data_IF_821397295949
#
_entry.id   IF_821397295949
#
_cell.length_a   1.000
_cell.length_b   1.000
_cell.length_c   1.000
_cell.angle_alpha   90.00
_cell.angle_beta   90.00
_cell.angle_gamma   90.00
#
_symmetry.space_group_name_H-M   'P 1'
#
loop_
_entity.id
_entity.type
_entity.pdbx_description
1 polymer ?
#
# COMPACT_ATOMS: atom_id res chain seq x y z
N UNK A 1 -5.13 0.38 6.22
CA UNK A 1 -4.92 1.33 6.74
C UNK A 1 -3.31 1.38 6.66
N UNK A 2 -1.79 2.62 6.67
CA UNK A 2 -0.81 2.12 6.88
C UNK A 2 -0.28 1.19 7.71
N UNK A 3 -0.47 0.62 8.90
CA UNK A 3 -0.44 -0.36 9.27
C UNK A 3 -0.08 -1.33 8.83
N UNK A 4 -1.09 -1.83 8.06
CA UNK A 4 -1.20 -3.43 7.75
C UNK A 4 -0.23 -3.48 5.96
N UNK A 5 0.43 -2.46 5.46
CA UNK A 5 1.44 -2.31 5.04
C UNK A 5 2.34 -2.30 5.29
N UNK A 6 2.57 -1.86 6.67
CA UNK A 6 4.30 -2.08 7.30
C UNK A 6 4.38 -3.51 7.90
N UNK A 7 3.02 -4.64 8.48
CA UNK A 7 2.56 -5.64 9.10
C UNK A 7 3.36 -6.87 8.25
N UNK A 8 2.77 -6.36 6.74
CA UNK A 8 2.41 -7.36 5.16
C UNK A 8 3.78 -7.05 5.24
N UNK A 9 4.71 -6.12 4.78
CA UNK A 9 5.89 -5.51 3.97
C UNK A 9 6.61 -5.49 5.10
N UNK A 10 6.56 -5.72 6.61
CA UNK A 10 7.82 -5.91 7.52
C UNK A 10 8.44 -4.34 7.22
N UNK A 11 7.72 -3.36 6.68
CA UNK A 11 8.69 -2.26 6.18
C UNK A 11 8.14 -0.84 7.69
N UNK A 12 9.12 -0.29 7.46
CA UNK A 12 8.87 1.36 8.23
C UNK A 12 7.39 1.79 7.77
N UNK A 13 7.38 2.91 9.12
CA UNK A 13 6.00 3.75 8.21
C UNK A 13 6.93 4.91 7.19
N UNK A 14 7.93 5.45 6.98
CA UNK A 14 8.26 5.81 6.02
C UNK A 14 8.35 5.63 4.71
N UNK A 15 8.89 4.46 4.47
CA UNK A 15 8.47 3.34 3.35
C UNK A 15 7.18 3.04 2.94
N UNK A 16 6.32 2.61 3.80
CA UNK A 16 4.94 2.44 3.76
C UNK A 16 4.79 3.41 2.78
N UNK A 17 4.67 5.29 3.47
CA UNK A 17 4.02 5.85 2.94
C UNK A 17 5.00 6.43 1.61
N UNK A 18 5.81 6.23 1.79
CA UNK A 18 6.49 6.23 0.08
C UNK A 18 5.85 5.54 -0.34
N UNK A 19 6.08 4.37 -0.53
CA UNK A 19 5.41 3.41 -1.44
C UNK A 19 3.72 3.51 -1.99
N UNK A 20 2.98 3.62 -0.82
CA UNK A 20 1.78 4.13 -1.42
C UNK A 20 1.52 5.37 -2.15
N UNK A 21 2.54 6.47 -1.95
CA UNK A 21 2.74 7.94 -2.45
C UNK A 21 3.45 7.57 -4.12
N UNK A 22 3.89 6.36 -4.06
CA UNK A 22 4.59 6.04 -5.43
C UNK A 22 3.82 5.77 -6.81
N UNK A 23 2.40 5.33 -6.06
CA UNK A 23 1.41 4.70 -7.05
C UNK A 23 1.65 3.40 -7.50
N UNK A 24 2.19 2.93 -6.54
CA UNK A 24 2.84 1.56 -7.14
C UNK A 24 1.42 0.33 -7.74
N UNK A 25 0.42 0.82 -7.01
CA UNK A 25 -0.63 -0.28 -6.94
C UNK A 25 -1.63 0.41 -6.28
N UNK A 26 -3.11 0.35 -6.41
CA UNK A 26 -4.37 0.60 -6.09
C UNK A 26 -4.62 1.52 -5.07
N UNK A 27 -3.93 2.87 -4.46
CA UNK A 27 -4.29 3.11 -3.06
C UNK A 27 -4.74 4.38 -3.44
N UNK A 28 -5.96 4.89 -2.68
CA UNK A 28 -6.80 5.91 -2.70
C UNK A 28 -6.99 6.48 -1.29
N UNK A 29 -6.67 8.01 -1.24
CA UNK A 29 -6.47 8.76 -0.09
C UNK A 29 -8.09 9.54 -0.09
N UNK A 30 -8.64 9.15 0.89
CA UNK A 30 -9.66 9.83 1.10
C UNK A 30 -9.62 10.76 2.57
N UNK A 31 -9.52 11.88 2.16
CA UNK A 31 -9.23 12.85 3.31
C UNK A 31 -7.70 12.15 4.00
N UNK A 32 -8.03 12.29 5.39
CA UNK A 32 -6.88 12.22 6.22
C UNK A 32 -6.38 9.97 6.08
N UNK A 33 -7.25 9.61 5.76
CA UNK A 33 -7.45 7.91 5.46
C UNK A 33 -6.55 7.45 4.44
N UNK A 34 -6.11 6.30 4.17
CA UNK A 34 -5.48 5.92 2.83
C UNK A 34 -6.25 4.36 2.86
N UNK A 35 -7.09 4.21 2.18
CA UNK A 35 -8.01 3.23 1.59
C UNK A 35 -6.78 2.62 0.01
N UNK A 36 -6.73 1.58 0.71
CA UNK A 36 -5.85 0.07 -0.49
C UNK A 36 -6.64 -0.59 -0.95
N UNK A 37 -6.95 -1.15 -2.35
CA UNK A 37 -7.55 -2.30 -2.58
C UNK A 37 -6.68 -3.01 -2.33
N UNK A 38 -7.34 -4.51 -1.85
CA UNK A 38 -6.76 -5.38 -1.69
C UNK A 38 -6.53 -6.29 -2.49
N UNK A 39 -7.15 -6.09 -3.49
CA UNK A 39 -7.18 -7.13 -5.14
C UNK A 39 -5.82 -7.01 -5.58
N UNK A 40 -5.83 -5.30 -5.80
CA UNK A 40 -4.86 -4.69 -6.26
C UNK A 40 -3.55 -4.41 -5.86
N UNK A 41 -3.44 -4.70 -4.48
CA UNK A 41 -2.26 -4.91 -3.79
C UNK A 41 -1.56 -5.93 -3.82
N UNK A 42 -2.86 -7.30 -3.72
CA UNK A 42 -2.35 -8.51 -3.71
C UNK A 42 -1.76 -8.73 -5.36
N UNK A 43 -2.02 -8.82 -6.50
CA UNK A 43 -2.15 -8.74 -7.77
C UNK A 43 -0.04 -7.72 -7.99
N UNK A 44 -0.42 -6.96 -6.81
CA UNK A 44 1.35 -5.83 -7.23
C UNK A 44 2.09 -6.85 -6.40
N UNK A 45 1.77 -7.77 -5.17
CA UNK A 45 2.79 -8.33 -4.11
C UNK A 45 3.10 -9.36 -5.10
N UNK A 46 2.02 -10.55 -5.73
CA UNK A 46 2.36 -11.09 -6.60
C UNK A 46 2.90 -11.30 -7.89
N UNK A 47 3.52 -9.98 -8.30
CA UNK A 47 3.85 -9.57 -9.35
C UNK A 47 3.54 -9.98 -10.43
N UNK A 48 2.22 -10.16 -10.88
CA UNK A 48 1.47 -10.56 -12.01
C UNK A 48 1.77 -9.68 -12.83
N UNK A 49 2.06 -10.12 -14.35
CA UNK A 49 3.21 -8.99 -14.94
C UNK A 49 1.60 -8.80 -16.62
#
# INVERSE_FOLDING_TARGET
MVKNVQEILKIGRKQAYDLMASGQFHCIRIGRKWLIAKQGFVEWLEGDR
#
